data_IF_033711472219
#
_entry.id   IF_033711472219
#
_cell.length_a   1.000
_cell.length_b   1.000
_cell.length_c   1.000
_cell.angle_alpha   90.00
_cell.angle_beta   90.00
_cell.angle_gamma   90.00
#
_symmetry.space_group_name_H-M   'P 1'
#
loop_
_entity.id
_entity.type
_entity.pdbx_description
1 polymer ?
#
# COMPACT_ATOMS: atom_id res chain seq x y z
N UNK A 1 31.65 12.20 -2.02
CA UNK A 1 30.86 12.97 0.02
C UNK A 1 29.63 12.81 0.10
N UNK A 2 29.39 12.48 1.08
CA UNK A 2 27.44 12.02 1.03
C UNK A 2 27.40 13.23 2.03
N UNK A 3 26.43 13.95 1.63
CA UNK A 3 26.07 15.23 2.51
C UNK A 3 24.80 15.26 3.14
N UNK A 4 24.87 15.18 4.22
CA UNK A 4 23.21 15.07 5.23
C UNK A 4 23.58 16.74 5.54
N UNK A 5 22.12 16.98 5.04
CA UNK A 5 21.69 18.57 5.46
C UNK A 5 20.37 18.73 6.10
N UNK A 6 20.73 19.40 7.72
CA UNK A 6 19.51 19.35 8.78
C UNK A 6 19.07 20.69 8.80
N UNK A 7 18.24 20.63 8.47
CA UNK A 7 17.31 22.69 9.07
C UNK A 7 17.13 22.88 9.87
N UNK A 8 17.09 21.59 11.37
CA UNK A 8 17.01 21.92 12.84
C UNK A 8 15.10 22.04 13.13
N UNK A 9 14.46 22.44 12.50
CA UNK A 9 12.84 22.39 12.23
C UNK A 9 12.18 21.34 12.41
N UNK A 10 12.62 20.14 12.40
CA UNK A 10 11.64 18.89 12.37
C UNK A 10 11.35 19.08 13.95
N UNK A 11 9.90 18.03 14.05
CA UNK A 11 9.08 18.19 15.05
C UNK A 11 9.61 17.18 15.66
N UNK A 12 10.12 16.09 15.21
CA UNK A 12 11.44 14.61 15.76
C UNK A 12 12.39 14.27 14.47
N UNK A 13 12.99 13.79 15.57
CA UNK A 13 14.46 13.24 14.53
C UNK A 13 13.88 12.24 13.37
N UNK A 14 14.30 12.27 12.48
CA UNK A 14 14.76 10.92 11.75
C UNK A 14 16.12 9.98 11.66
N UNK A 15 15.89 8.91 11.91
CA UNK A 15 16.47 7.81 11.16
C UNK A 15 16.60 6.85 10.31
N UNK A 16 17.74 6.90 9.52
CA UNK A 16 17.61 5.96 8.27
C UNK A 16 18.96 4.48 8.56
N UNK A 17 18.52 3.31 8.50
CA UNK A 17 19.27 2.61 8.96
C UNK A 17 19.32 1.77 7.98
N UNK A 18 20.35 0.67 7.75
CA UNK A 18 20.42 -0.74 7.03
C UNK A 18 20.55 -1.66 7.85
N UNK A 19 19.80 -2.77 8.00
CA UNK A 19 19.94 -3.71 8.47
C UNK A 19 19.56 -5.02 7.65
N UNK A 20 19.39 -6.08 8.21
CA UNK A 20 18.74 -7.25 7.66
C UNK A 20 19.25 -8.76 8.68
N UNK A 21 18.55 -9.97 8.17
CA UNK A 21 18.86 -11.25 8.80
C UNK A 21 18.55 -12.28 7.80
N UNK A 22 18.24 -13.17 8.38
CA UNK A 22 17.96 -14.80 7.13
C UNK A 22 16.72 -14.36 6.23
N UNK A 23 15.84 -13.57 6.74
CA UNK A 23 14.22 -13.69 6.51
C UNK A 23 14.34 -12.49 5.32
N UNK A 24 14.95 -11.21 5.86
CA UNK A 24 15.09 -10.31 5.65
C UNK A 24 16.04 -9.93 4.89
N UNK A 25 16.92 -10.29 3.96
CA UNK A 25 18.44 -9.93 3.40
C UNK A 25 19.25 -8.64 3.65
N UNK A 26 18.16 -7.59 2.74
CA UNK A 26 18.41 -6.34 3.14
C UNK A 26 17.25 -5.33 3.14
N UNK A 27 18.11 -4.48 3.96
CA UNK A 27 16.61 -3.91 4.55
C UNK A 27 16.90 -2.23 4.72
N UNK A 28 16.80 -1.20 3.85
CA UNK A 28 16.74 0.27 3.91
C UNK A 28 15.54 0.51 4.33
N UNK A 29 15.62 1.41 5.89
CA UNK A 29 14.27 1.84 6.25
C UNK A 29 14.46 3.13 6.76
N UNK A 30 13.82 4.22 6.77
CA UNK A 30 13.50 5.51 7.13
C UNK A 30 12.54 5.65 8.18
N UNK A 31 12.93 6.26 9.37
CA UNK A 31 11.50 5.91 10.38
C UNK A 31 11.90 7.29 11.10
N UNK A 32 10.62 7.81 12.31
CA UNK A 32 10.93 8.66 13.42
C UNK A 32 10.71 8.85 14.65
N UNK A 33 11.39 9.13 14.81
CA UNK A 33 11.70 9.18 16.34
C UNK A 33 10.47 8.86 17.24
N UNK A 34 9.94 7.83 18.43
CA UNK A 34 9.18 7.47 18.55
C UNK A 34 7.84 7.25 18.27
N UNK A 35 8.11 6.80 16.69
CA UNK A 35 7.10 6.29 16.05
C UNK A 35 7.61 5.22 14.61
N UNK A 36 6.50 4.70 13.93
CA UNK A 36 7.01 3.64 12.86
C UNK A 36 8.08 4.25 11.80
N UNK A 37 7.84 3.08 10.83
CA UNK A 37 9.07 3.63 9.60
C UNK A 37 7.95 4.49 8.88
N UNK A 38 8.93 5.33 8.51
CA UNK A 38 8.14 6.17 6.97
C UNK A 38 7.87 5.39 5.75
N UNK A 39 9.06 4.82 5.59
CA UNK A 39 9.10 3.94 4.10
C UNK A 39 10.29 2.97 4.44
N UNK A 40 10.17 1.63 3.94
CA UNK A 40 11.85 0.94 3.78
C UNK A 40 11.50 0.06 2.49
N UNK A 41 12.53 0.39 1.80
CA UNK A 41 13.14 -1.07 0.70
C UNK A 41 13.85 -2.08 1.25
N UNK A 42 13.51 -3.08 0.65
CA UNK A 42 13.63 -3.94 0.66
C UNK A 42 14.42 -5.10 -0.54
N UNK A 43 15.14 -6.06 -0.53
CA UNK A 43 15.64 -7.15 -1.05
C UNK A 43 15.32 -8.53 -0.50
N UNK A 44 14.43 -9.34 -1.13
CA UNK A 44 13.73 -10.42 -0.69
C UNK A 44 14.51 -11.73 -1.22
N UNK A 45 14.21 -12.77 -0.17
CA UNK A 45 15.50 -13.84 -0.27
C UNK A 45 15.28 -14.45 -1.41
N UNK A 46 14.44 -14.26 -2.29
CA UNK A 46 13.93 -14.33 -3.56
C UNK A 46 14.86 -13.63 -5.21
N UNK A 47 15.91 -12.84 -4.51
CA UNK A 47 16.16 -11.47 -5.31
C UNK A 47 15.51 -10.46 -5.73
N UNK A 48 13.58 -10.64 -5.34
CA UNK A 48 12.84 -9.40 -5.80
C UNK A 48 13.18 -8.35 -4.72
N UNK A 49 12.51 -7.16 -5.40
CA UNK A 49 12.78 -6.04 -4.73
C UNK A 49 11.29 -5.55 -4.15
N UNK A 50 11.33 -4.94 -2.89
CA UNK A 50 9.73 -4.00 -2.14
C UNK A 50 10.57 -2.70 -1.85
N UNK A 51 9.43 -1.83 -1.80
CA UNK A 51 8.87 -0.56 -1.44
C UNK A 51 7.80 -0.65 -0.55
N UNK A 52 7.61 -0.34 0.78
CA UNK A 52 6.84 -0.02 1.69
C UNK A 52 6.95 1.03 2.10
N UNK A 53 5.60 1.53 2.21
CA UNK A 53 5.58 3.10 2.46
C UNK A 53 4.17 2.71 3.57
N UNK A 54 4.76 3.58 4.78
CA UNK A 54 3.17 3.92 5.45
C UNK A 54 2.39 4.81 5.29
N UNK A 55 1.50 5.03 4.52
CA UNK A 55 0.86 6.02 3.90
C UNK A 55 0.53 6.56 2.79
N UNK A 56 0.20 7.59 2.29
CA UNK A 56 -0.12 7.89 0.72
C UNK A 56 0.80 7.97 -0.03
N UNK A 57 0.82 7.32 -1.04
CA UNK A 57 2.29 7.51 -2.45
C UNK A 57 2.04 8.59 -2.96
N UNK A 58 2.30 9.65 -3.56
CA UNK A 58 2.20 10.17 -4.72
C UNK A 58 3.18 10.31 -5.31
N UNK A 59 2.50 9.80 -6.94
CA UNK A 59 3.47 9.61 -7.99
C UNK A 59 2.62 10.33 -9.17
N UNK A 60 3.22 10.90 -10.38
CA UNK A 60 2.98 11.50 -11.00
C UNK A 60 2.45 10.34 -12.29
N UNK A 61 2.82 9.09 -12.09
CA UNK A 61 2.25 7.73 -12.68
C UNK A 61 2.83 6.77 -12.03
N UNK A 62 1.99 5.56 -12.00
CA UNK A 62 2.20 4.05 -11.66
C UNK A 62 2.24 3.30 -13.32
N UNK A 63 2.81 2.32 -13.17
CA UNK A 63 3.35 1.69 -14.58
C UNK A 63 3.15 0.16 -13.71
N UNK A 64 1.60 -0.07 -14.42
CA UNK A 64 1.26 -1.92 -13.86
C UNK A 64 1.35 -2.35 -15.41
N UNK A 65 2.72 -3.46 -15.59
CA UNK A 65 3.44 -4.10 -16.26
C UNK A 65 1.58 -5.06 -16.63
N UNK A 66 1.27 -5.12 -17.88
CA UNK A 66 -0.26 -5.84 -18.35
C UNK A 66 0.32 -6.59 -19.80
N UNK A 67 1.37 -6.92 -20.02
CA UNK A 67 1.84 -7.73 -21.25
C UNK A 67 0.98 -9.42 -20.97
N UNK A 68 0.51 -10.25 -22.39
CA UNK A 68 0.00 -11.72 -22.34
C UNK A 68 1.27 -12.30 -21.85
N UNK A 69 2.66 -11.99 -22.36
CA UNK A 69 3.78 -13.22 -21.82
C UNK A 69 3.93 -12.89 -20.63
N UNK A 70 3.97 -11.66 -19.88
CA UNK A 70 3.36 -11.79 -18.33
C UNK A 70 2.33 -12.62 -17.78
N UNK A 71 1.38 -13.16 -18.06
CA UNK A 71 0.33 -13.63 -17.45
C UNK A 71 0.01 -14.93 -17.72
N UNK A 72 -0.30 -15.23 -16.75
CA UNK A 72 -0.86 -17.28 -16.91
C UNK A 72 -2.22 -17.20 -16.56
N UNK A 73 -2.64 -18.54 -16.32
CA UNK A 73 -4.16 -18.82 -16.24
C UNK A 73 -5.45 -17.99 -16.59
N UNK A 74 -4.95 -17.09 -17.97
CA UNK A 74 -5.86 -16.40 -18.41
C UNK A 74 -7.60 -16.98 -18.75
N UNK A 75 -8.27 -16.31 -18.22
CA UNK A 75 -9.85 -16.16 -18.07
C UNK A 75 -10.35 -15.16 -18.74
N UNK A 76 -11.57 -15.82 -19.33
CA UNK A 76 -12.47 -14.13 -19.73
C UNK A 76 -13.58 -14.41 -19.03
N UNK A 77 -13.69 -13.22 -18.11
CA UNK A 77 -14.53 -12.96 -17.38
C UNK A 77 -15.97 -13.30 -17.73
N UNK A 78 -16.92 -14.26 -17.33
CA UNK A 78 -18.24 -14.61 -18.15
C UNK A 78 -19.25 -13.59 -17.37
N UNK A 79 -20.52 -13.01 -18.14
CA UNK A 79 -21.16 -12.46 -18.05
C UNK A 79 -21.16 -11.35 -17.76
N UNK A 80 -19.56 -10.35 -18.39
CA UNK A 80 -18.83 -9.51 -17.89
C UNK A 80 -20.17 -8.04 -17.57
N UNK A 81 -21.17 -7.95 -18.13
CA UNK A 81 -21.58 -6.78 -18.63
C UNK A 81 -22.49 -6.93 -17.57
N UNK A 82 -23.02 -8.05 -17.07
CA UNK A 82 -23.63 -7.78 -15.81
C UNK A 82 -22.86 -8.04 -14.75
N UNK A 83 -22.06 -8.17 -14.50
CA UNK A 83 -20.85 -7.91 -13.22
C UNK A 83 -20.64 -6.93 -13.01
N UNK A 84 -20.29 -5.78 -13.78
CA UNK A 84 -19.91 -4.36 -13.97
C UNK A 84 -21.37 -3.91 -13.78
N UNK A 85 -22.69 -4.00 -13.69
CA UNK A 85 -23.86 -3.61 -13.35
C UNK A 85 -23.98 -3.70 -11.98
N UNK A 86 -23.45 -4.92 -11.38
CA UNK A 86 -23.70 -4.96 -9.61
C UNK A 86 -22.97 -3.42 -8.91
N UNK A 87 -22.11 -2.70 -9.30
CA UNK A 87 -21.18 -2.06 -9.24
C UNK A 87 -21.95 -0.62 -9.37
N UNK A 88 -21.90 0.52 -8.47
CA UNK A 88 -22.15 1.81 -8.88
C UNK A 88 -21.46 3.01 -8.28
N UNK A 89 -21.30 4.04 -8.95
CA UNK A 89 -20.34 5.10 -9.01
C UNK A 89 -20.96 6.36 -7.98
N UNK A 90 -20.28 6.71 -7.09
CA UNK A 90 -20.72 6.99 -5.73
C UNK A 90 -19.70 8.53 -5.75
N UNK A 91 -20.24 9.32 -5.28
CA UNK A 91 -19.77 10.80 -4.86
C UNK A 91 -19.86 10.53 -3.28
N UNK A 92 -19.17 10.90 -2.62
CA UNK A 92 -18.92 10.85 -0.90
C UNK A 92 -17.92 11.92 -0.57
N UNK A 93 -17.94 11.93 1.09
CA UNK A 93 -17.30 12.50 1.63
C UNK A 93 -16.54 12.05 2.20
N UNK A 94 -15.13 12.13 2.66
CA UNK A 94 -14.29 11.17 3.14
C UNK A 94 -14.19 11.37 4.66
N UNK A 95 -14.49 10.47 5.68
CA UNK A 95 -14.81 10.75 6.96
C UNK A 95 -13.71 11.17 7.42
N UNK A 96 -12.28 11.05 7.11
CA UNK A 96 -10.71 10.98 7.78
C UNK A 96 -11.02 12.54 7.78
N UNK A 97 -11.11 13.16 6.57
CA UNK A 97 -10.96 14.77 6.25
C UNK A 97 -11.72 15.43 5.38
N UNK A 98 -13.32 15.19 5.71
CA UNK A 98 -14.51 15.96 5.33
C UNK A 98 -14.12 16.26 3.44
N UNK A 99 -13.64 15.69 3.04
CA UNK A 99 -13.42 16.57 1.40
C UNK A 99 -14.23 15.55 0.32
N UNK A 100 -14.85 15.88 -0.68
CA UNK A 100 -15.30 15.93 -1.53
C UNK A 100 -14.56 14.43 -2.78
N UNK A 101 -14.68 13.03 -2.77
CA UNK A 101 -14.31 12.37 -3.88
C UNK A 101 -15.26 11.58 -4.54
N UNK A 102 -14.71 10.85 -5.36
CA UNK A 102 -15.79 9.53 -6.71
C UNK A 102 -14.91 8.66 -6.75
N UNK A 103 -15.85 7.64 -6.26
CA UNK A 103 -15.18 6.40 -6.07
C UNK A 103 -16.89 5.34 -6.16
N UNK A 104 -16.22 3.82 -6.46
CA UNK A 104 -16.90 2.73 -6.08
C UNK A 104 -17.10 2.19 -4.64
N UNK A 105 -17.49 1.36 -4.23
CA UNK A 105 -17.79 0.78 -2.86
C UNK A 105 -16.68 -0.85 -3.34
N UNK A 106 -15.73 -0.55 -2.56
CA UNK A 106 -15.27 -1.82 -2.50
C UNK A 106 -15.83 -3.31 -2.22
N UNK A 107 -17.14 -3.13 -1.20
CA UNK A 107 -17.54 -4.26 -1.55
C UNK A 107 -18.57 -4.69 -2.57
N UNK A 108 -18.81 -3.79 -3.38
CA UNK A 108 -19.37 -4.01 -4.81
C UNK A 108 -18.73 -4.44 -5.96
N UNK A 109 -17.27 -4.24 -5.89
CA UNK A 109 -16.81 -4.56 -6.37
C UNK A 109 -15.94 -6.10 -6.23
N UNK A 110 -16.24 -6.54 -4.98
CA UNK A 110 -15.92 -8.20 -3.83
C UNK A 110 -17.02 -8.98 -4.53
N UNK A 111 -18.80 -8.48 -5.08
CA UNK A 111 -19.40 -9.17 -5.63
C UNK A 111 -19.41 -9.53 -6.65
N UNK A 112 -18.87 -8.37 -7.63
CA UNK A 112 -18.96 -8.23 -8.65
C UNK A 112 -17.46 -8.66 -9.77
N UNK A 113 -16.33 -8.41 -9.25
CA UNK A 113 -15.08 -9.41 -9.73
C UNK A 113 -14.46 -9.26 -8.96
N UNK A 114 -14.53 -10.07 -7.95
CA UNK A 114 -13.95 -9.90 -6.43
C UNK A 114 -11.72 -9.83 -6.92
N UNK A 115 -11.40 -10.37 -8.41
CA UNK A 115 -10.18 -9.89 -8.56
C UNK A 115 -9.62 -8.96 -8.22
N UNK A 116 -10.28 -7.32 -8.45
CA UNK A 116 -10.03 -6.21 -8.59
C UNK A 116 -9.92 -5.73 -7.12
N UNK A 117 -10.38 -6.47 -6.25
CA UNK A 117 -10.23 -5.96 -4.51
C UNK A 117 -9.38 -6.41 -3.80
N UNK A 118 -8.15 -5.76 -3.44
CA UNK A 118 -6.89 -5.62 -2.34
C UNK A 118 -7.69 -5.77 -0.80
N UNK A 119 -7.25 -6.20 0.06
CA UNK A 119 -6.88 -6.01 1.15
C UNK A 119 -6.04 -5.19 2.12
N UNK A 120 -6.28 -4.18 2.50
CA UNK A 120 -5.50 -3.63 3.24
C UNK A 120 -5.04 -3.41 4.75
N UNK A 121 -4.26 -3.82 5.58
CA UNK A 121 -4.35 -3.96 7.40
C UNK A 121 -4.35 -2.63 7.60
N UNK A 122 -5.19 -1.59 8.27
CA UNK A 122 -4.65 -1.00 8.98
C UNK A 122 -4.64 -1.08 10.45
N UNK A 123 -3.53 -0.76 10.83
CA UNK A 123 -3.06 -1.15 12.26
C UNK A 123 -3.02 0.28 12.80
N UNK A 124 -3.58 -0.08 14.13
CA UNK A 124 -4.11 1.50 14.90
C UNK A 124 -2.24 2.06 14.85
N UNK A 125 -2.22 3.35 15.44
CA UNK A 125 -1.26 4.24 15.61
C UNK A 125 0.25 3.88 15.28
N UNK A 126 0.41 3.48 13.81
CA UNK A 126 2.13 3.32 13.54
C UNK A 126 2.94 1.55 14.07
N UNK A 127 1.87 1.27 14.59
CA UNK A 127 2.45 -0.42 15.09
C UNK A 127 2.85 -1.16 13.69
N UNK A 128 4.18 -1.35 13.33
CA UNK A 128 4.42 -2.50 12.55
C UNK A 128 3.92 -3.74 12.98
N UNK A 129 3.19 -4.39 12.48
CA UNK A 129 2.64 -5.69 13.09
C UNK A 129 3.54 -6.86 13.50
N UNK A 130 4.50 -6.22 14.45
CA UNK A 130 5.18 -7.19 15.66
C UNK A 130 4.58 -7.40 16.58
N UNK A 131 3.47 -6.99 16.97
CA UNK A 131 2.85 -7.36 18.75
C UNK A 131 0.90 -7.39 18.13
N UNK A 132 0.79 -8.62 17.82
CA UNK A 132 -0.36 -9.27 18.16
C UNK A 132 -1.54 -8.32 17.71
N UNK A 133 -1.83 -7.12 17.48
CA UNK A 133 -3.31 -6.50 17.35
C UNK A 133 -3.73 -7.10 15.86
N UNK A 134 -4.68 -7.22 15.91
CA UNK A 134 -5.70 -7.11 14.64
C UNK A 134 -6.04 -5.87 13.75
N UNK A 135 -5.14 -5.55 13.27
CA UNK A 135 -5.15 -4.41 12.50
C UNK A 135 -7.22 -4.52 11.45
N UNK A 136 -7.53 -3.69 11.39
CA UNK A 136 -8.65 -3.54 11.20
C UNK A 136 -8.63 -3.81 9.38
N UNK A 137 -9.16 -4.92 8.88
CA UNK A 137 -9.20 -5.13 7.10
C UNK A 137 -9.97 -3.73 6.48
N UNK A 138 -8.70 -3.22 5.47
CA UNK A 138 -9.77 -2.07 4.66
C UNK A 138 -10.04 -2.94 3.27
N UNK A 139 -10.84 -2.93 2.60
CA UNK A 139 -10.87 -3.26 0.88
C UNK A 139 -10.39 -2.33 -0.16
N UNK A 140 -9.80 -2.48 -1.13
CA UNK A 140 -9.27 -1.28 -1.85
C UNK A 140 -9.92 -1.80 -3.14
N UNK A 141 -9.95 -1.32 -4.10
CA UNK A 141 -10.08 -1.14 -5.54
C UNK A 141 -9.07 -0.58 -6.19
#
# INVERSE_FOLDING_TARGET
TMTLNTQGTAYAGVTAQLWGNSSRPVVYEVGVDGGAYMFYAQKNTDNTYMLSVNGACHATTFNQHSDRDLKDNIQVIDNATDRIRKMNGYTYTLKENGIPYAGVIAQEALEAIPEVVGSAMKYQDGASGSEGEEGERYYTV
#
